data_IF_312566577583
#
_entry.id   IF_312566577583
#
_cell.length_a   1.000
_cell.length_b   1.000
_cell.length_c   1.000
_cell.angle_alpha   90.00
_cell.angle_beta   90.00
_cell.angle_gamma   90.00
#
_symmetry.space_group_name_H-M   'P 1'
#
loop_
_entity.id
_entity.type
_entity.pdbx_description
1 polymer ?
#
# COMPACT_ATOMS: atom_id res chain seq x y z
N UNK A 1 18.38 13.65 5.30
CA UNK A 1 17.20 13.50 4.58
C UNK A 1 17.02 14.21 3.77
N UNK A 2 17.46 14.31 2.01
CA UNK A 2 17.01 15.27 0.94
C UNK A 2 15.46 15.04 0.52
N UNK A 3 15.13 13.94 0.62
CA UNK A 3 13.93 13.48 -0.03
C UNK A 3 12.58 14.24 0.79
N UNK A 4 13.05 13.51 2.22
CA UNK A 4 11.85 14.20 3.37
C UNK A 4 11.30 15.67 3.01
N UNK A 5 13.04 16.58 3.05
CA UNK A 5 12.49 18.00 2.90
C UNK A 5 11.85 18.32 1.41
N UNK A 6 12.18 17.71 0.64
CA UNK A 6 11.93 18.31 -1.22
C UNK A 6 9.86 17.52 -0.80
N UNK A 7 9.75 16.80 -0.41
CA UNK A 7 8.25 16.14 0.06
C UNK A 7 7.75 17.46 0.05
N UNK A 8 7.93 17.92 1.68
CA UNK A 8 7.19 19.12 2.27
C UNK A 8 7.54 20.06 1.67
N UNK A 9 8.29 20.75 0.40
CA UNK A 9 8.63 22.09 0.05
C UNK A 9 7.43 21.87 -1.08
N UNK A 10 7.31 20.80 -1.30
CA UNK A 10 6.27 20.46 -2.34
C UNK A 10 4.57 19.77 -2.35
N UNK A 11 4.06 20.12 -0.97
CA UNK A 11 3.04 19.53 -0.17
C UNK A 11 2.47 17.88 -0.43
N UNK A 12 3.95 17.43 -0.79
CA UNK A 12 3.68 15.58 -0.70
C UNK A 12 3.86 14.88 0.40
N UNK A 13 3.77 13.69 0.47
CA UNK A 13 3.38 12.55 1.42
C UNK A 13 4.93 12.14 1.37
N UNK A 14 5.71 12.02 2.55
CA UNK A 14 6.85 11.38 2.37
C UNK A 14 6.35 9.57 3.21
N UNK A 15 6.35 8.87 2.30
CA UNK A 15 6.10 7.30 2.79
C UNK A 15 7.20 6.34 2.47
N UNK A 16 7.75 5.92 3.54
CA UNK A 16 8.57 5.11 3.71
C UNK A 16 8.57 3.17 3.14
N UNK A 17 9.45 2.68 2.58
CA UNK A 17 9.03 1.38 2.16
C UNK A 17 9.14 0.34 3.41
N UNK A 18 8.29 -0.92 3.68
CA UNK A 18 8.84 -1.55 4.32
C UNK A 18 9.44 -1.30 6.01
N UNK A 19 9.91 -0.21 6.36
CA UNK A 19 10.55 -0.39 7.54
C UNK A 19 9.45 1.02 8.54
N UNK A 20 8.78 0.40 9.05
CA UNK A 20 8.17 0.79 10.19
C UNK A 20 8.73 1.38 11.58
N UNK A 21 9.96 0.86 11.91
CA UNK A 21 10.62 1.59 12.97
C UNK A 21 11.09 2.68 12.74
N UNK A 22 11.67 2.83 11.47
CA UNK A 22 11.90 4.49 10.98
C UNK A 22 11.21 5.57 10.38
N UNK A 23 10.08 5.00 10.86
CA UNK A 23 8.90 6.49 10.50
C UNK A 23 8.89 7.58 11.43
N UNK A 24 9.42 7.19 12.71
CA UNK A 24 9.29 8.31 13.78
C UNK A 24 10.68 8.99 13.64
N UNK A 25 12.08 8.30 13.46
CA UNK A 25 13.25 8.63 13.42
C UNK A 25 13.40 9.46 12.05
N UNK A 26 12.45 9.33 11.23
CA UNK A 26 12.91 10.23 9.81
C UNK A 26 11.59 10.86 9.59
N UNK A 27 10.82 10.91 10.76
CA UNK A 27 10.03 12.02 10.42
C UNK A 27 9.07 11.88 9.24
N UNK A 28 8.33 10.96 8.52
CA UNK A 28 8.03 10.32 7.42
C UNK A 28 6.53 10.38 7.86
N UNK A 29 5.68 10.28 6.74
CA UNK A 29 4.40 10.32 7.39
C UNK A 29 3.18 9.38 7.54
N UNK A 30 4.13 8.32 7.06
CA UNK A 30 4.04 6.49 6.74
C UNK A 30 4.54 5.69 6.22
N UNK A 31 4.45 4.53 6.12
CA UNK A 31 4.77 3.30 5.79
C UNK A 31 3.88 2.62 5.02
N UNK A 32 4.20 1.78 4.06
CA UNK A 32 3.34 1.11 2.79
C UNK A 32 4.68 0.07 3.11
N UNK A 33 3.59 -1.23 3.20
CA UNK A 33 3.83 -2.95 3.69
C UNK A 33 3.68 -3.62 2.32
N UNK A 34 4.18 -4.55 2.06
CA UNK A 34 4.28 -5.74 1.37
C UNK A 34 3.76 -7.19 1.76
N UNK A 35 3.69 -8.07 1.35
CA UNK A 35 2.91 -9.13 2.16
C UNK A 35 4.04 -10.02 3.14
N UNK A 36 4.99 -10.09 3.41
CA UNK A 36 6.43 -10.56 4.27
C UNK A 36 6.68 -9.75 4.81
N UNK A 37 6.37 -8.16 5.09
CA UNK A 37 6.50 -7.36 6.27
C UNK A 37 6.23 -7.47 7.15
N UNK A 38 6.32 -6.12 8.02
CA UNK A 38 5.52 -6.20 9.28
C UNK A 38 3.66 -6.19 8.94
N UNK A 39 2.88 -7.20 9.69
CA UNK A 39 1.88 -6.88 9.48
C UNK A 39 1.14 -5.78 9.73
N UNK A 40 -0.11 -5.21 8.75
CA UNK A 40 -0.33 -3.77 9.13
C UNK A 40 -0.88 -3.52 10.62
N UNK A 41 -1.59 -4.47 11.14
CA UNK A 41 -2.34 -4.21 12.18
C UNK A 41 -1.14 -4.21 13.39
N UNK A 42 -0.20 -5.08 13.22
CA UNK A 42 1.57 -4.24 14.16
C UNK A 42 1.61 -2.97 13.89
N UNK A 43 2.00 -2.91 12.51
CA UNK A 43 2.71 -1.54 12.33
C UNK A 43 1.60 -0.38 12.73
N UNK A 44 0.16 -0.57 12.61
CA UNK A 44 -1.11 0.53 13.52
C UNK A 44 -0.94 0.31 14.86
N UNK A 45 -0.69 -0.63 15.44
CA UNK A 45 -0.15 -1.03 16.89
C UNK A 45 0.65 -0.14 17.48
N UNK A 46 2.09 0.04 16.57
CA UNK A 46 2.86 0.60 16.79
C UNK A 46 3.15 1.78 16.50
N UNK A 47 2.46 2.53 15.47
CA UNK A 47 2.50 3.93 14.99
C UNK A 47 1.34 4.61 15.81
N UNK A 48 0.03 4.19 15.76
CA UNK A 48 -1.34 4.71 16.16
C UNK A 48 -2.00 5.28 14.87
N UNK A 49 -2.95 6.01 15.64
CA UNK A 49 -3.78 6.63 14.04
C UNK A 49 -3.09 7.54 13.36
N UNK A 50 -2.17 8.48 13.58
CA UNK A 50 -1.58 9.52 12.83
C UNK A 50 -0.89 9.11 11.79
N UNK A 51 -0.37 7.92 11.42
CA UNK A 51 0.88 7.64 10.16
C UNK A 51 -0.28 6.52 9.29
N UNK A 52 0.03 7.24 8.25
CA UNK A 52 -0.48 6.49 6.97
C UNK A 52 0.43 4.81 6.97
N UNK A 53 -0.63 4.39 6.63
CA UNK A 53 -0.20 2.63 6.36
C UNK A 53 -0.76 2.23 5.11
N UNK A 54 0.00 1.90 4.15
CA UNK A 54 -0.61 1.51 2.91
C UNK A 54 0.05 -0.06 2.92
N UNK A 55 -0.94 -1.48 2.09
CA UNK A 55 -0.51 -2.10 2.18
C UNK A 55 -0.54 -2.77 0.49
N UNK A 56 0.01 -3.72 0.58
CA UNK A 56 0.45 -4.34 -1.00
C UNK A 56 -0.71 -5.53 -0.84
N UNK A 57 -1.55 -5.36 -2.16
CA UNK A 57 -2.68 -6.65 -2.08
C UNK A 57 -2.36 -7.16 -3.76
N UNK A 58 -2.85 -8.55 -4.26
CA UNK A 58 -2.90 -8.62 -5.44
C UNK A 58 -4.42 -9.78 -5.78
N UNK A 59 -5.05 -10.12 -5.06
CA UNK A 59 -6.10 -10.72 -4.51
C UNK A 59 -7.44 -9.72 -3.53
N UNK A 60 -8.73 -9.82 -3.54
CA UNK A 60 -9.66 -8.86 -3.11
C UNK A 60 -9.39 -9.64 -1.78
N UNK A 61 -9.12 -11.09 -1.23
CA UNK A 61 -8.77 -11.20 0.03
C UNK A 61 -7.86 -10.72 0.78
N UNK A 62 -6.84 -10.11 0.11
CA UNK A 62 -5.52 -9.00 0.54
C UNK A 62 -6.07 -8.02 0.79
N UNK A 63 -7.33 -7.33 -0.05
CA UNK A 63 -7.89 -5.96 0.13
C UNK A 63 -8.57 -5.95 1.71
N UNK A 64 -9.50 -6.99 1.79
CA UNK A 64 -10.45 -7.61 3.03
C UNK A 64 -9.58 -7.56 3.75
N UNK A 65 -8.11 -8.24 4.47
CA UNK A 65 -7.56 -8.65 4.96
C UNK A 65 -6.42 -7.03 5.43
N UNK A 66 -6.09 -6.45 4.69
CA UNK A 66 -5.68 -4.67 4.55
C UNK A 66 -6.39 -3.83 5.68
N UNK A 67 -7.96 -3.90 4.98
CA UNK A 67 -8.93 -3.00 5.20
C UNK A 67 -9.41 -3.56 6.73
N UNK A 68 -9.19 -4.96 7.34
CA UNK A 68 -9.51 -4.98 8.52
C UNK A 68 -8.67 -5.76 9.49
N UNK A 69 -7.29 -4.95 8.88
CA UNK A 69 -6.05 -4.43 9.75
C UNK A 69 -5.61 -3.00 10.38
N UNK A 70 -6.56 -2.33 9.50
CA UNK A 70 -6.35 -0.75 9.89
C UNK A 70 -5.32 -0.22 8.37
N UNK A 71 -5.56 -0.86 7.41
CA UNK A 71 -4.54 0.25 6.48
C UNK A 71 -5.79 1.00 6.30
N UNK A 72 -4.67 2.18 5.49
CA UNK A 72 -5.03 3.62 4.89
C UNK A 72 -5.56 3.67 3.40
N UNK A 73 -4.49 2.65 3.05
CA UNK A 73 -4.54 2.52 1.40
C UNK A 73 -3.79 1.30 0.78
N UNK A 74 -4.44 0.82 -0.24
CA UNK A 74 -3.83 -0.24 -1.14
C UNK A 74 -3.01 0.30 -2.10
N UNK A 75 -1.89 -0.59 -2.46
CA UNK A 75 -1.50 -1.38 -3.58
C UNK A 75 -1.59 -2.04 -4.56
N UNK A 76 -2.72 -2.29 -4.99
CA UNK A 76 -2.84 -3.28 -5.73
C UNK A 76 -2.21 -3.61 -7.24
N UNK A 77 -1.61 -4.86 -7.49
CA UNK A 77 -1.02 -5.15 -8.31
C UNK A 77 -0.70 -6.61 -8.60
N UNK A 78 0.50 -6.89 -9.60
CA UNK A 78 1.07 -5.58 -10.51
C UNK A 78 0.25 -5.51 -12.08
N UNK A 79 -0.68 -4.69 -11.86
CA UNK A 79 -1.55 -4.54 -13.45
C UNK A 79 -0.98 -5.17 -14.82
N UNK A 80 0.53 -4.64 -14.98
CA UNK A 80 1.29 -5.36 -15.96
C UNK A 80 2.50 -6.38 -15.72
N UNK A 81 3.58 -6.81 -16.42
CA UNK A 81 4.55 -7.50 -16.31
C UNK A 81 5.34 -5.84 -16.04
N UNK A 82 6.71 -6.70 -15.22
CA UNK A 82 7.37 -5.29 -14.43
C UNK A 82 8.70 -6.27 -14.03
N UNK A 83 10.18 -5.26 -15.18
CA UNK A 83 11.08 -6.27 -14.45
C UNK A 83 12.09 -5.52 -12.96
N UNK A 84 11.28 -4.84 -12.38
CA UNK A 84 11.18 -3.90 -11.31
C UNK A 84 10.98 -5.22 -9.58
N UNK A 85 10.64 -5.74 -10.15
CA UNK A 85 10.10 -6.76 -8.35
C UNK A 85 10.66 -8.08 -9.19
N UNK A 86 11.56 -8.74 -7.94
CA UNK A 86 12.01 -10.28 -8.29
C UNK A 86 10.65 -11.34 -8.01
N UNK A 87 9.89 -11.32 -7.25
CA UNK A 87 8.76 -12.02 -6.83
C UNK A 87 7.25 -11.57 -7.88
N UNK A 88 7.25 -11.58 -8.42
CA UNK A 88 5.52 -11.10 -9.24
C UNK A 88 4.65 -11.87 -8.88
N UNK A 89 3.87 -11.78 -8.31
CA UNK A 89 2.25 -11.99 -8.01
C UNK A 89 1.94 -12.01 -9.31
N UNK A 90 0.79 -12.64 -9.88
CA UNK A 90 -0.28 -12.56 -11.01
C UNK A 90 -0.35 -11.51 -12.02
N UNK A 91 -0.03 -10.67 -12.79
CA UNK A 91 -0.23 -10.00 -13.49
C UNK A 91 -1.83 -10.02 -13.66
N UNK A 92 -2.27 -8.92 -12.84
CA UNK A 92 -4.07 -8.93 -13.31
C UNK A 92 -4.79 -8.20 -14.19
N UNK A 93 -4.17 -7.19 -15.07
CA UNK A 93 -4.81 -6.61 -16.26
C UNK A 93 -5.78 -5.73 -15.85
N UNK A 94 -6.76 -5.21 -16.66
CA UNK A 94 -7.96 -4.35 -16.25
C UNK A 94 -8.87 -4.84 -15.87
N UNK A 95 -9.23 -6.38 -16.32
CA UNK A 95 -10.18 -7.41 -16.00
C UNK A 95 -10.14 -7.91 -14.57
N UNK A 96 -8.91 -7.82 -14.15
CA UNK A 96 -8.28 -8.31 -12.69
C UNK A 96 -8.81 -7.13 -11.87
N UNK A 97 -8.38 -5.95 -12.34
CA UNK A 97 -8.95 -4.58 -11.36
C UNK A 97 -10.42 -4.32 -11.58
N UNK A 98 -11.14 -4.72 -12.57
CA UNK A 98 -12.37 -4.83 -12.32
C UNK A 98 -13.60 -5.33 -11.94
N UNK A 99 -12.83 -6.80 -11.86
CA UNK A 99 -13.37 -7.90 -10.88
C UNK A 99 -13.09 -7.81 -9.08
N UNK A 100 -11.60 -7.12 -8.96
CA UNK A 100 -11.71 -6.98 -7.75
C UNK A 100 -12.05 -5.73 -7.14
N UNK A 101 -12.42 -4.89 -7.35
CA UNK A 101 -13.07 -3.63 -7.44
C UNK A 101 -14.34 -3.61 -7.08
N UNK A 102 -15.14 -4.54 -8.34
CA UNK A 102 -16.30 -5.20 -7.94
C UNK A 102 -16.76 -5.61 -6.41
N UNK A 103 -15.86 -6.42 -6.42
CA UNK A 103 -16.16 -7.17 -4.87
C UNK A 103 -15.83 -5.92 -3.90
N UNK A 104 -14.89 -5.45 -3.73
CA UNK A 104 -14.80 -4.29 -3.26
C UNK A 104 -16.18 -3.63 -2.77
N UNK A 105 -16.60 -2.98 -4.08
CA UNK A 105 -17.72 -2.61 -3.50
C UNK A 105 -19.18 -3.12 -3.32
N UNK A 106 -19.02 -4.55 -3.28
CA UNK A 106 -20.23 -5.49 -2.72
C UNK A 106 -19.59 -6.03 -1.51
N UNK A 107 -18.64 -5.71 -1.09
CA UNK A 107 -18.14 -5.88 0.41
C UNK A 107 -18.17 -4.51 1.03
N UNK A 108 -18.59 -3.14 0.77
CA UNK A 108 -18.66 -2.13 1.55
C UNK A 108 -17.44 -1.56 1.92
N UNK A 109 -16.00 -2.38 0.87
CA UNK A 109 -14.97 -1.73 1.50
C UNK A 109 -14.52 -0.30 0.63
N UNK A 110 -14.94 0.60 1.32
CA UNK A 110 -14.01 1.59 0.83
C UNK A 110 -12.38 2.55 0.96
N UNK A 111 -11.78 1.68 1.27
CA UNK A 111 -10.36 1.75 1.14
C UNK A 111 -9.90 2.67 -0.53
N UNK A 112 -9.16 3.56 -0.17
CA UNK A 112 -8.47 3.85 -1.29
C UNK A 112 -7.48 3.02 -2.20
N UNK A 113 -7.50 2.45 -3.21
CA UNK A 113 -6.93 1.17 -4.36
C UNK A 113 -6.01 2.30 -5.58
N UNK A 114 -5.09 2.25 -5.14
CA UNK A 114 -3.98 2.79 -5.87
C UNK A 114 -3.48 1.54 -7.17
N UNK A 115 -3.41 1.40 -8.45
CA UNK A 115 -3.08 0.70 -9.07
C UNK A 115 -1.10 0.44 -9.48
N UNK A 116 -0.63 -0.28 -9.47
CA UNK A 116 0.58 -0.50 -9.32
C UNK A 116 1.15 -1.68 -10.43
N UNK A 117 2.28 -1.30 -11.20
CA UNK A 117 2.86 -2.66 -11.83
C UNK A 117 2.67 -2.17 -13.30
N UNK A 118 4.01 -1.44 -14.04
CA UNK A 118 3.83 -1.42 -15.77
C UNK A 118 2.74 -0.77 -16.07
N UNK A 119 2.53 0.83 -15.22
CA UNK A 119 1.36 1.85 -15.82
C UNK A 119 1.89 2.99 -16.49
N UNK A 120 1.64 3.01 -17.68
CA UNK A 120 2.19 4.07 -19.16
C UNK A 120 0.94 5.21 -19.36
#
# INVERSE_FOLDING_TARGET
>A
MKSKKLCREYGAKFILDDHVELVRELNADGVHLGKLDMPVAEARRLLGPEYLIGATANTFEDIERGAGQGADYIGLGPFRFTQTKRNLSPVLGLEGYRTIMECCRNAGIALPVVAIGGIT
#
